data_IF_935832242074
#
_entry.id   IF_935832242074
#
_cell.length_a   1.000
_cell.length_b   1.000
_cell.length_c   1.000
_cell.angle_alpha   90.00
_cell.angle_beta   90.00
_cell.angle_gamma   90.00
#
_symmetry.space_group_name_H-M   'P 1'
#
loop_
_entity.id
_entity.type
_entity.pdbx_description
1 polymer ?
#
# COMPACT_ATOMS: atom_id res chain seq x y z
N UNK A 1 -2.92 12.92 -10.58
CA UNK A 1 -3.31 14.40 -10.41
C UNK A 1 -4.42 14.72 -11.55
N UNK A 2 -5.79 14.89 -11.27
CA UNK A 2 -6.98 15.05 -12.07
C UNK A 2 -6.83 16.44 -12.94
N UNK A 3 -6.64 16.94 -13.79
CA UNK A 3 -6.99 17.62 -14.41
C UNK A 3 -8.08 18.61 -14.31
N UNK A 4 -7.92 19.75 -13.85
CA UNK A 4 -9.70 20.47 -14.56
C UNK A 4 -9.32 19.94 -15.96
N UNK A 5 -10.51 19.62 -16.66
CA UNK A 5 -11.13 19.06 -17.92
C UNK A 5 -10.68 20.14 -19.01
N UNK A 6 -9.55 19.71 -19.68
CA UNK A 6 -8.92 20.42 -21.39
C UNK A 6 -9.88 21.02 -22.36
N UNK A 7 -11.12 20.25 -22.25
CA UNK A 7 -12.57 21.18 -22.99
C UNK A 7 -12.66 22.68 -22.49
N UNK A 8 -13.19 22.28 -20.85
CA UNK A 8 -13.54 23.56 -19.96
C UNK A 8 -12.24 24.29 -20.02
N UNK A 9 -11.14 24.34 -20.23
CA UNK A 9 -9.99 25.72 -20.35
C UNK A 9 -10.09 25.90 -21.52
N UNK A 10 -10.11 25.58 -22.49
CA UNK A 10 -10.34 26.04 -23.86
C UNK A 10 -11.51 26.18 -24.07
N UNK A 11 -12.27 26.10 -23.76
CA UNK A 11 -14.09 26.84 -23.85
C UNK A 11 -14.05 27.90 -23.10
N UNK A 12 -13.22 28.55 -21.80
CA UNK A 12 -12.97 29.34 -21.33
C UNK A 12 -11.87 30.26 -22.26
N UNK A 13 -10.78 30.04 -22.55
CA UNK A 13 -10.11 30.82 -23.43
C UNK A 13 -11.10 31.38 -25.01
N UNK A 14 -11.81 30.80 -25.50
CA UNK A 14 -12.77 31.29 -26.05
C UNK A 14 -13.74 32.76 -25.67
N UNK A 15 -14.32 32.29 -24.75
CA UNK A 15 -15.18 33.02 -24.19
C UNK A 15 -14.45 34.73 -23.50
N UNK A 16 -12.75 34.80 -23.61
CA UNK A 16 -12.45 35.40 -23.19
C UNK A 16 -12.01 36.31 -24.32
N UNK A 17 -11.97 35.64 -25.50
CA UNK A 17 -11.28 35.83 -26.74
C UNK A 17 -13.13 36.39 -27.54
N UNK A 18 -12.80 35.09 -28.65
CA UNK A 18 -13.89 35.49 -29.84
C UNK A 18 -15.22 35.82 -29.52
N UNK A 19 -15.25 35.05 -28.10
CA UNK A 19 -17.34 35.14 -27.71
C UNK A 19 -17.13 35.72 -26.91
N UNK A 20 -16.60 36.75 -26.50
CA UNK A 20 -16.35 37.57 -25.55
C UNK A 20 -17.91 38.77 -25.54
N UNK A 21 -18.66 38.84 -24.62
CA UNK A 21 -19.85 39.26 -24.32
C UNK A 21 -20.80 38.04 -25.30
N UNK A 22 -20.96 37.26 -25.58
CA UNK A 22 -21.35 36.48 -26.02
C UNK A 22 -22.34 35.57 -24.43
N UNK A 23 -23.64 35.57 -25.02
CA UNK A 23 -24.29 34.88 -23.80
C UNK A 23 -24.79 33.96 -24.26
N UNK A 24 -24.81 32.43 -23.96
CA UNK A 24 -25.77 31.28 -24.28
C UNK A 24 -26.63 31.31 -23.22
N UNK A 25 -28.03 30.74 -23.41
CA UNK A 25 -28.99 30.42 -22.45
C UNK A 25 -28.56 29.32 -21.60
N UNK A 26 -28.04 28.40 -21.76
CA UNK A 26 -27.57 27.46 -21.02
C UNK A 26 -26.26 27.12 -20.43
N UNK A 27 -25.16 27.77 -21.42
CA UNK A 27 -23.60 27.52 -21.26
C UNK A 27 -22.64 28.95 -21.59
N UNK A 28 -22.69 29.81 -20.69
CA UNK A 28 -21.84 31.08 -21.23
C UNK A 28 -20.51 30.69 -20.26
N UNK A 29 -19.31 31.95 -20.40
CA UNK A 29 -18.53 31.85 -19.99
C UNK A 29 -18.26 31.95 -18.28
N UNK A 30 -19.24 32.33 -17.96
CA UNK A 30 -19.01 33.02 -16.52
C UNK A 30 -19.72 31.12 -15.39
N UNK A 31 -20.78 30.68 -16.04
CA UNK A 31 -21.31 29.26 -15.67
C UNK A 31 -20.01 28.00 -15.91
N UNK A 32 -19.59 28.49 -17.43
CA UNK A 32 -18.05 27.30 -17.28
C UNK A 32 -17.42 27.90 -16.10
N UNK A 33 -17.09 29.03 -16.14
CA UNK A 33 -15.89 29.53 -15.17
C UNK A 33 -16.06 29.30 -13.89
N UNK A 34 -17.15 28.88 -12.95
CA UNK A 34 -18.08 28.83 -11.69
C UNK A 34 -17.66 26.89 -11.74
N UNK A 35 -18.26 26.34 -12.69
CA UNK A 35 -18.41 24.73 -12.59
C UNK A 35 -16.45 24.80 -12.86
N UNK A 36 -15.53 25.44 -13.13
CA UNK A 36 -14.22 24.81 -13.70
C UNK A 36 -13.39 25.68 -12.01
N UNK A 37 -14.16 26.50 -11.31
CA UNK A 37 -13.68 26.76 -9.59
C UNK A 37 -14.19 25.79 -8.79
N UNK A 38 -15.47 25.16 -9.23
CA UNK A 38 -15.99 23.61 -8.35
C UNK A 38 -15.05 22.80 -8.36
N UNK A 39 -14.76 22.10 -9.41
CA UNK A 39 -13.86 21.23 -9.82
C UNK A 39 -12.72 21.75 -8.93
N UNK A 40 -11.70 22.76 -9.00
CA UNK A 40 -10.57 22.89 -8.59
C UNK A 40 -11.01 22.91 -6.89
N UNK A 41 -11.81 23.31 -6.21
CA UNK A 41 -11.91 23.54 -4.62
C UNK A 41 -11.82 21.66 -4.51
N UNK A 42 -12.94 21.04 -5.35
CA UNK A 42 -13.23 19.16 -5.04
C UNK A 42 -11.74 18.82 -5.09
N UNK A 43 -10.45 18.83 -6.27
CA UNK A 43 -9.72 18.80 -5.96
C UNK A 43 -8.79 19.02 -5.06
N UNK A 44 -8.54 20.09 -4.62
CA UNK A 44 -7.83 20.90 -3.18
C UNK A 44 -8.59 19.98 -1.99
N UNK A 45 -9.90 20.19 -2.12
CA UNK A 45 -10.24 19.15 -0.39
C UNK A 45 -10.08 17.54 -0.88
N UNK A 46 -9.85 17.00 -1.82
CA UNK A 46 -9.21 15.49 -2.40
C UNK A 46 -7.83 15.76 -1.63
N UNK A 47 -7.08 16.49 -2.11
CA UNK A 47 -5.42 16.57 -1.45
C UNK A 47 -5.52 17.02 -0.26
N UNK A 48 -6.28 17.57 0.38
CA UNK A 48 -6.42 17.21 1.54
C UNK A 48 -6.67 16.56 2.55
N UNK A 49 -7.45 15.86 2.16
CA UNK A 49 -8.00 14.53 2.72
C UNK A 49 -7.21 13.42 2.49
N UNK A 50 -6.38 12.81 1.29
CA UNK A 50 -5.48 12.26 0.83
C UNK A 50 -4.21 12.29 1.88
N UNK A 51 -3.82 13.24 2.18
CA UNK A 51 -2.50 14.03 3.17
C UNK A 51 -3.09 13.46 4.75
N UNK A 52 -4.47 14.03 4.89
CA UNK A 52 -5.06 13.56 6.16
C UNK A 52 -4.91 12.15 6.27
N UNK A 53 -5.39 11.39 5.17
CA UNK A 53 -5.53 9.81 5.12
C UNK A 53 -3.82 9.04 5.45
N UNK A 54 -2.86 9.58 4.49
CA UNK A 54 -1.68 8.84 4.62
C UNK A 54 -0.71 9.35 6.36
N UNK A 55 -1.25 10.42 6.81
CA UNK A 55 -1.33 11.05 8.51
C UNK A 55 -1.98 9.60 9.34
N UNK A 56 -2.71 9.88 8.83
CA UNK A 56 -3.45 8.60 10.06
C UNK A 56 -2.90 7.14 9.87
N UNK A 57 -2.38 6.64 8.46
CA UNK A 57 -2.26 5.49 8.18
C UNK A 57 -0.54 5.28 8.87
N UNK A 58 0.39 6.24 9.19
CA UNK A 58 1.20 6.86 9.64
C UNK A 58 1.37 6.32 10.88
N UNK A 59 0.16 7.15 11.59
CA UNK A 59 -0.13 7.13 13.12
C UNK A 59 -0.38 6.08 13.51
N UNK A 60 -1.29 5.01 12.86
CA UNK A 60 -1.62 3.62 13.15
C UNK A 60 -0.39 2.74 13.20
N UNK A 61 0.35 2.70 11.84
CA UNK A 61 1.28 1.98 12.12
C UNK A 61 2.49 2.35 13.34
N UNK A 62 2.69 3.02 13.52
CA UNK A 62 3.13 3.52 14.94
C UNK A 62 3.04 2.88 16.14
N UNK A 63 1.64 3.26 16.31
CA UNK A 63 1.19 2.50 17.73
C UNK A 63 1.23 1.38 17.35
N UNK A 64 1.15 0.84 16.53
CA UNK A 64 0.76 -1.19 16.34
C UNK A 64 2.50 -0.96 16.24
N UNK A 65 3.36 -0.85 15.88
CA UNK A 65 4.92 -1.20 15.93
C UNK A 65 4.72 -0.73 18.15
N UNK A 66 4.50 0.29 18.21
CA UNK A 66 4.40 0.59 19.96
C UNK A 66 3.73 -0.70 20.67
N UNK A 67 2.58 -0.91 20.32
CA UNK A 67 2.09 -1.94 20.93
C UNK A 67 2.64 -3.57 20.93
N UNK A 68 3.36 -3.72 19.73
CA UNK A 68 4.10 -5.09 19.52
C UNK A 68 5.21 -5.05 20.33
N UNK A 69 6.00 -4.07 20.41
CA UNK A 69 6.93 -3.53 21.27
C UNK A 69 7.03 -4.05 22.59
N UNK A 70 5.89 -3.52 23.22
CA UNK A 70 5.01 -3.48 24.54
C UNK A 70 4.90 -5.36 24.64
N UNK A 71 3.82 -5.95 24.23
CA UNK A 71 3.55 -6.93 23.88
C UNK A 71 4.31 -8.11 24.16
N UNK A 72 6.12 -8.01 23.65
CA UNK A 72 6.94 -8.82 23.38
C UNK A 72 7.92 -8.54 24.62
N UNK A 73 7.66 -7.21 25.23
CA UNK A 73 8.26 -6.80 26.91
C UNK A 73 7.58 -7.32 27.79
N UNK A 74 6.29 -7.36 27.84
CA UNK A 74 5.36 -8.28 28.43
C UNK A 74 5.62 -10.00 28.30
N UNK A 75 5.65 -10.47 27.15
CA UNK A 75 5.92 -11.55 27.07
C UNK A 75 7.47 -12.23 27.77
N UNK A 76 8.59 -11.55 27.70
CA UNK A 76 9.52 -11.97 28.11
C UNK A 76 9.62 -11.83 29.88
N UNK A 77 8.80 -10.81 30.28
CA UNK A 77 8.07 -10.89 31.85
C UNK A 77 7.89 -11.97 32.19
N UNK A 78 6.76 -12.45 31.30
CA UNK A 78 5.80 -13.37 32.02
C UNK A 78 6.68 -14.71 31.79
N UNK A 79 7.54 -15.11 31.19
CA UNK A 79 8.53 -16.14 30.91
C UNK A 79 9.27 -15.98 32.41
N UNK A 80 9.57 -14.80 32.32
CA UNK A 80 10.82 -15.23 33.53
C UNK A 80 9.58 -15.38 34.89
N UNK A 81 8.54 -14.83 34.73
CA UNK A 81 8.03 -14.60 36.16
C UNK A 81 7.26 -16.50 36.82
N UNK A 82 7.12 -17.31 35.03
CA UNK A 82 6.68 -18.45 35.09
C UNK A 82 7.40 -19.38 34.81
N UNK A 83 9.05 -19.30 35.11
CA UNK A 83 10.01 -19.79 35.30
C UNK A 83 9.92 -21.54 36.41
N UNK A 84 9.40 -21.02 37.39
CA UNK A 84 9.00 -22.04 38.31
C UNK A 84 6.97 -23.15 38.09
N UNK A 85 6.95 -22.36 36.99
CA UNK A 85 5.40 -22.84 36.90
C UNK A 85 4.92 -23.45 35.57
N UNK A 86 5.26 -24.86 35.56
CA UNK A 86 5.07 -25.13 34.59
C UNK A 86 3.99 -24.73 33.44
N UNK A 87 3.04 -24.95 33.87
CA UNK A 87 1.48 -25.24 33.19
C UNK A 87 1.02 -23.65 32.52
N UNK A 88 1.77 -22.16 33.35
CA UNK A 88 1.87 -21.35 32.87
C UNK A 88 3.00 -20.95 31.89
N UNK A 89 4.30 -21.32 31.58
CA UNK A 89 5.16 -21.32 30.60
C UNK A 89 4.20 -22.22 29.43
N UNK A 90 3.29 -22.93 29.55
CA UNK A 90 3.09 -23.98 28.13
C UNK A 90 1.77 -22.84 27.45
N UNK A 91 0.95 -22.12 29.22
CA UNK A 91 -0.18 -21.41 28.33
C UNK A 91 0.51 -19.98 27.81
N UNK A 92 1.96 -19.50 28.21
CA UNK A 92 2.80 -18.36 27.21
C UNK A 92 2.93 -18.71 25.99
N UNK A 93 3.59 -20.12 26.02
CA UNK A 93 3.91 -20.33 24.46
C UNK A 93 2.70 -20.64 23.45
N UNK A 94 1.72 -20.81 23.95
CA UNK A 94 0.98 -21.00 22.75
C UNK A 94 0.04 -19.39 22.37
N UNK A 95 0.79 -17.95 23.06
CA UNK A 95 0.28 -16.90 22.77
C UNK A 95 1.75 -16.43 21.93
N UNK A 96 2.58 -17.20 21.96
CA UNK A 96 3.97 -16.37 21.18
C UNK A 96 3.81 -17.60 19.82
N UNK A 97 3.15 -18.66 20.04
CA UNK A 97 3.35 -19.10 18.43
C UNK A 97 2.64 -18.97 17.44
N UNK A 98 1.12 -18.22 18.12
CA UNK A 98 -0.05 -17.64 16.92
C UNK A 98 0.34 -16.32 16.45
N UNK A 99 2.14 -15.48 17.06
CA UNK A 99 2.46 -14.32 16.19
C UNK A 99 3.19 -14.73 15.27
N UNK A 100 3.51 -15.82 14.76
CA UNK A 100 4.33 -15.90 13.78
C UNK A 100 4.11 -14.52 12.49
N UNK A 101 5.37 -13.93 12.54
CA UNK A 101 4.63 -12.65 10.93
C UNK A 101 4.83 -13.08 9.89
N UNK A 102 3.93 -13.88 9.58
CA UNK A 102 3.75 -14.36 7.96
C UNK A 102 3.11 -15.45 7.81
N UNK A 103 1.63 -15.43 7.77
CA UNK A 103 1.06 -16.52 7.31
C UNK A 103 1.23 -17.06 6.17
N UNK A 104 2.51 -17.87 5.95
CA UNK A 104 3.37 -18.46 5.41
C UNK A 104 3.16 -20.06 5.51
N UNK A 105 2.28 -21.07 5.07
CA UNK A 105 2.46 -22.33 5.09
C UNK A 105 3.50 -23.23 5.25
N UNK A 106 4.13 -23.39 6.16
CA UNK A 106 5.12 -24.58 6.18
C UNK A 106 5.21 -25.49 5.73
N UNK A 107 5.71 -25.00 4.25
CA UNK A 107 6.09 -26.34 3.33
C UNK A 107 7.17 -27.51 4.14
N UNK A 108 6.70 -28.71 4.88
CA UNK A 108 7.10 -29.25 5.08
C UNK A 108 8.05 -29.90 4.03
N UNK A 109 9.39 -29.67 4.43
CA UNK A 109 10.74 -30.25 3.74
C UNK A 109 10.75 -31.80 4.03
N UNK A 110 10.79 -32.71 2.90
CA UNK A 110 10.37 -33.63 2.72
C UNK A 110 11.15 -34.15 1.21
N UNK A 111 12.28 -34.83 0.96
CA UNK A 111 12.93 -35.77 -0.20
C UNK A 111 13.41 -34.77 -0.92
N UNK A 112 15.01 -35.14 -1.56
CA UNK A 112 15.77 -34.92 -2.37
C UNK A 112 15.37 -35.87 -3.11
N UNK A 113 15.01 -35.53 -4.33
CA UNK A 113 14.67 -36.24 -5.59
C UNK A 113 16.00 -36.61 -6.16
N UNK A 114 16.28 -37.55 -5.82
CA UNK A 114 17.28 -38.51 -6.53
C UNK A 114 17.56 -38.65 -8.25
N UNK A 115 18.51 -38.27 -8.76
CA UNK A 115 19.04 -38.70 -10.17
C UNK A 115 17.98 -38.25 -11.44
N UNK A 116 18.37 -37.11 -11.90
CA UNK A 116 18.37 -37.40 -13.31
C UNK A 116 19.63 -37.23 -14.16
N UNK A 117 20.32 -38.38 -14.92
CA UNK A 117 21.25 -38.05 -15.42
C UNK A 117 21.36 -37.28 -16.33
N UNK A 118 22.19 -36.66 -16.89
CA UNK A 118 22.67 -36.52 -18.37
C UNK A 118 24.03 -36.59 -18.38
N UNK A 119 24.25 -36.90 -19.16
CA UNK A 119 25.40 -37.66 -19.98
C UNK A 119 25.08 -36.92 -21.70
N UNK A 120 26.07 -35.64 -21.74
CA UNK A 120 26.38 -35.28 -22.99
C UNK A 120 27.37 -34.49 -22.99
N UNK A 121 28.40 -35.27 -22.93
CA UNK A 121 30.44 -34.88 -22.41
C UNK A 121 30.30 -34.96 -24.52
N UNK A 122 30.81 -33.79 -24.38
CA UNK A 122 31.19 -33.17 -26.01
C UNK A 122 32.79 -33.97 -25.99
N UNK A 123 32.89 -34.74 -26.64
CA UNK A 123 34.59 -35.15 -27.53
C UNK A 123 34.71 -34.56 -28.80
N UNK A 124 34.97 -33.39 -29.45
CA UNK A 124 36.61 -32.96 -29.59
C UNK A 124 37.95 -34.20 -30.35
N UNK A 125 37.61 -33.35 -31.98
CA UNK A 125 38.55 -33.02 -32.41
C UNK A 125 39.47 -34.06 -33.60
N UNK A 126 39.64 -33.68 -34.53
CA UNK A 126 40.49 -34.29 -35.70
C UNK A 126 39.78 -34.85 -37.03
N UNK A 127 40.12 -34.80 -37.79
CA UNK A 127 41.18 -34.55 -38.75
C UNK A 127 40.66 -34.37 -40.39
N UNK A 128 41.75 -33.21 -40.99
CA UNK A 128 42.25 -33.24 -42.23
C UNK A 128 40.97 -33.44 -43.65
#
# INVERSE_FOLDING_TARGET
MSSTPFLAVALLDLFEGPLRGIRFPEADGESIAAAAEEVRQAQLALAHAQAALDAARGLLADRQAELTRRAQRTLAYARIYAQDKPELLDAIASVSSNTSPDGAPRKKRGRPRKDAASPAVASAQAAE
#
